data_IF_412936790006
#
_entry.id   IF_412936790006
#
_cell.length_a   1.000
_cell.length_b   1.000
_cell.length_c   1.000
_cell.angle_alpha   90.00
_cell.angle_beta   90.00
_cell.angle_gamma   90.00
#
_symmetry.space_group_name_H-M   'P 1'
#
loop_
_entity.id
_entity.type
_entity.pdbx_description
1 polymer ?
#
# COMPACT_ATOMS: atom_id res chain seq x y z
N UNK A 1 -0.86 -14.23 16.46
CA UNK A 1 -0.21 -15.56 17.03
C UNK A 1 -0.41 -16.36 16.36
N UNK A 2 -1.29 -17.09 15.74
CA UNK A 2 -1.72 -18.65 14.90
C UNK A 2 -0.99 -18.47 13.93
N UNK A 3 -1.19 -17.01 12.98
CA UNK A 3 -0.99 -16.90 11.83
C UNK A 3 0.81 -17.51 11.78
N UNK A 4 1.19 -16.54 12.75
CA UNK A 4 2.82 -16.22 12.96
C UNK A 4 3.39 -17.99 12.96
N UNK A 5 2.59 -18.16 14.35
CA UNK A 5 3.08 -19.79 14.68
C UNK A 5 2.93 -20.60 13.16
N UNK A 6 1.57 -20.87 12.81
CA UNK A 6 1.97 -21.43 11.04
C UNK A 6 3.14 -21.10 9.86
N UNK A 7 3.22 -19.87 9.82
CA UNK A 7 4.08 -19.32 9.00
C UNK A 7 5.45 -19.86 9.31
N UNK A 8 5.91 -19.62 10.77
CA UNK A 8 7.49 -20.29 11.38
C UNK A 8 7.32 -21.87 11.24
N UNK A 9 6.41 -22.76 11.46
CA UNK A 9 6.28 -24.21 11.21
C UNK A 9 6.59 -24.65 9.88
N UNK A 10 6.51 -23.14 9.10
CA UNK A 10 6.31 -23.73 7.50
C UNK A 10 8.13 -23.11 7.00
N UNK A 11 8.23 -22.26 7.43
CA UNK A 11 9.74 -21.87 6.79
C UNK A 11 10.93 -22.14 7.83
N UNK A 12 10.58 -22.76 9.21
CA UNK A 12 11.85 -23.31 10.09
C UNK A 12 12.28 -24.27 9.78
N UNK A 13 11.82 -25.50 8.98
CA UNK A 13 12.20 -26.72 8.27
C UNK A 13 13.63 -26.21 7.34
N UNK A 14 13.14 -24.70 6.38
CA UNK A 14 13.42 -25.31 4.96
C UNK A 14 15.22 -24.04 5.29
N UNK A 15 15.10 -23.57 6.30
CA UNK A 15 16.16 -22.64 6.80
C UNK A 15 16.89 -23.22 7.77
N UNK A 16 16.33 -24.44 8.44
CA UNK A 16 17.17 -24.62 9.76
C UNK A 16 19.17 -25.09 9.77
N UNK A 17 19.00 -25.28 8.27
CA UNK A 17 20.79 -25.46 7.87
C UNK A 17 21.66 -24.38 8.16
N UNK A 18 20.84 -22.75 7.82
CA UNK A 18 21.44 -22.01 7.44
C UNK A 18 21.83 -21.28 8.90
N UNK A 19 20.27 -21.39 9.73
CA UNK A 19 20.51 -20.76 11.34
C UNK A 19 21.22 -21.72 12.41
N UNK A 20 21.23 -22.88 12.79
CA UNK A 20 22.35 -23.81 13.40
C UNK A 20 23.48 -23.62 13.78
N UNK A 21 24.06 -23.01 12.65
CA UNK A 21 25.48 -22.55 12.47
C UNK A 21 26.05 -20.90 13.65
N UNK A 22 24.57 -19.96 13.90
CA UNK A 22 24.94 -19.54 14.63
C UNK A 22 25.14 -19.32 16.22
N UNK A 23 24.80 -20.58 16.89
CA UNK A 23 24.48 -20.69 17.87
C UNK A 23 25.63 -20.88 18.89
N UNK A 24 26.73 -20.40 18.92
CA UNK A 24 27.51 -20.50 19.49
C UNK A 24 28.23 -19.66 21.20
N UNK A 25 27.61 -18.76 21.70
CA UNK A 25 27.17 -17.62 22.62
C UNK A 25 26.01 -16.95 22.76
N UNK A 26 26.01 -16.74 23.44
CA UNK A 26 24.96 -15.96 24.03
C UNK A 26 24.66 -14.40 23.00
N UNK A 27 25.71 -14.01 23.22
CA UNK A 27 26.08 -12.80 22.25
C UNK A 27 26.44 -12.96 20.41
N UNK A 28 26.11 -14.17 20.35
CA UNK A 28 26.10 -14.18 19.09
C UNK A 28 24.62 -14.32 18.76
N UNK A 29 23.35 -15.74 19.22
CA UNK A 29 22.06 -15.48 19.29
C UNK A 29 21.52 -14.20 19.52
N UNK A 30 22.27 -13.26 20.47
CA UNK A 30 21.64 -11.99 20.90
C UNK A 30 21.01 -11.23 19.22
N UNK A 31 22.17 -11.03 18.42
CA UNK A 31 22.76 -10.78 17.11
C UNK A 31 22.26 -11.06 16.12
N UNK A 32 21.92 -11.99 16.35
CA UNK A 32 21.22 -13.58 15.10
C UNK A 32 19.78 -12.90 15.40
N UNK A 33 18.92 -12.99 16.43
CA UNK A 33 17.78 -11.95 16.79
C UNK A 33 17.50 -10.64 16.28
N UNK A 34 18.52 -10.13 16.67
CA UNK A 34 18.13 -8.72 16.35
C UNK A 34 18.63 -8.67 14.99
N UNK A 35 19.00 -9.20 13.97
CA UNK A 35 19.44 -9.12 12.41
C UNK A 35 17.75 -10.01 11.79
N UNK A 36 17.72 -10.93 12.46
CA UNK A 36 16.47 -11.65 12.04
C UNK A 36 15.45 -10.77 12.18
N UNK A 37 14.71 -10.18 13.28
CA UNK A 37 14.31 -8.83 13.40
C UNK A 37 13.68 -7.53 12.58
N UNK A 38 15.07 -7.27 12.45
CA UNK A 38 15.51 -5.99 11.47
C UNK A 38 14.92 -6.35 10.03
N UNK A 39 14.87 -7.40 9.61
CA UNK A 39 14.74 -8.09 8.19
C UNK A 39 13.65 -8.19 7.92
N UNK A 40 12.98 -9.03 9.01
CA UNK A 40 11.59 -9.05 9.14
C UNK A 40 10.45 -8.02 9.41
N UNK A 41 10.80 -6.84 10.31
CA UNK A 41 10.47 -5.67 10.11
C UNK A 41 10.54 -4.81 8.68
N UNK A 42 11.80 -5.01 7.90
CA UNK A 42 11.68 -4.68 6.61
C UNK A 42 11.29 -4.79 5.71
N UNK A 43 10.92 -6.21 5.67
CA UNK A 43 10.11 -7.11 4.43
C UNK A 43 8.44 -6.29 5.26
N UNK A 44 8.49 -6.95 5.68
CA UNK A 44 6.73 -6.46 6.59
C UNK A 44 6.62 -5.00 6.40
N UNK A 45 7.52 -3.82 6.57
CA UNK A 45 6.71 -2.43 6.31
C UNK A 45 6.96 -2.33 4.55
N UNK A 46 7.93 -2.70 4.02
CA UNK A 46 7.66 -2.46 2.17
C UNK A 46 6.39 -3.14 1.96
N UNK A 47 5.95 -4.33 2.09
CA UNK A 47 4.65 -4.43 2.07
C UNK A 47 3.72 -3.67 2.56
N UNK A 48 3.64 -3.58 3.80
CA UNK A 48 2.57 -2.36 4.21
C UNK A 48 2.41 -1.16 3.21
N UNK A 49 4.22 -0.86 3.17
CA UNK A 49 4.00 0.97 1.89
C UNK A 49 3.35 0.57 0.87
N UNK A 50 3.10 -0.38 0.25
CA UNK A 50 2.39 -1.22 -0.60
C UNK A 50 0.67 -0.95 -0.27
N UNK A 51 0.17 -1.41 0.42
CA UNK A 51 -0.92 -1.22 0.62
C UNK A 51 -1.28 0.09 1.45
N UNK A 52 -0.57 0.81 2.22
CA UNK A 52 -1.03 2.23 2.05
C UNK A 52 -1.05 2.96 1.05
N UNK A 53 0.07 3.00 0.24
CA UNK A 53 -0.92 3.68 -1.37
C UNK A 53 -2.01 3.48 -1.59
N UNK A 54 -2.59 2.04 -1.80
CA UNK A 54 -4.19 2.35 -2.01
C UNK A 54 -4.81 3.29 -1.09
N UNK A 55 -4.97 3.55 0.54
CA UNK A 55 -5.41 4.13 1.21
C UNK A 55 -4.91 5.58 0.80
N UNK A 56 -4.01 6.16 0.52
CA UNK A 56 -3.43 6.96 0.23
C UNK A 56 -4.04 7.60 -0.72
N UNK A 57 -4.20 7.23 -2.25
CA UNK A 57 -4.78 7.01 -3.21
C UNK A 57 -6.54 7.52 -2.69
N UNK A 58 -7.07 6.46 -2.24
CA UNK A 58 -8.62 6.58 -1.55
C UNK A 58 -8.60 7.76 -1.11
N UNK A 59 -7.92 8.58 -0.20
CA UNK A 59 -8.05 9.95 0.66
C UNK A 59 -7.85 10.82 -0.37
N UNK A 60 -7.01 11.16 -0.95
CA UNK A 60 -6.70 11.77 -2.26
C UNK A 60 -7.72 11.87 -3.29
N UNK A 61 -8.19 10.64 -3.75
CA UNK A 61 -9.66 10.97 -4.43
C UNK A 61 -10.96 11.26 -3.56
N UNK A 62 -10.71 10.52 -2.46
CA UNK A 62 -12.07 11.40 -1.98
C UNK A 62 -11.78 12.80 -1.73
N UNK A 63 -11.42 13.21 -1.06
CA UNK A 63 -10.66 14.75 -1.01
C UNK A 63 -11.14 15.89 -2.36
N UNK A 64 -10.72 15.15 -3.86
CA UNK A 64 -10.73 15.68 -4.83
C UNK A 64 -12.20 15.43 -5.39
N UNK A 65 -13.09 14.63 -4.99
CA UNK A 65 -14.17 14.55 -5.50
C UNK A 65 -15.42 15.08 -4.57
N UNK A 66 -14.89 15.82 -3.82
CA UNK A 66 -15.74 16.02 -2.66
C UNK A 66 -16.57 14.81 -1.92
N UNK A 67 -16.69 13.59 -2.03
CA UNK A 67 -17.38 12.98 -1.09
C UNK A 67 -17.13 12.59 0.11
N UNK A 68 -15.96 13.12 1.09
CA UNK A 68 -15.66 13.15 2.17
C UNK A 68 -16.82 14.30 2.67
N UNK A 69 -17.36 15.27 2.04
CA UNK A 69 -18.65 15.93 2.50
C UNK A 69 -19.86 14.94 3.16
N UNK A 70 -20.30 13.93 2.01
CA UNK A 70 -21.54 13.44 2.36
C UNK A 70 -21.30 12.12 3.07
N UNK A 71 -19.91 11.14 3.88
CA UNK A 71 -19.81 10.97 4.71
C UNK A 71 -19.13 11.24 5.51
N UNK A 72 -19.02 12.35 6.20
CA UNK A 72 -18.14 13.10 7.13
C UNK A 72 -18.80 13.11 8.42
N UNK A 73 -19.83 13.12 8.31
CA UNK A 73 -20.72 13.56 9.99
C UNK A 73 -21.26 12.02 10.78
N UNK A 74 -20.13 11.11 10.79
CA UNK A 74 -19.79 10.46 11.85
C UNK A 74 -18.75 10.10 12.28
N UNK A 75 -19.13 10.70 13.78
CA UNK A 75 -17.90 11.41 14.88
C UNK A 75 -17.11 9.77 14.93
N UNK A 76 -15.55 9.98 14.28
CA UNK A 76 -14.77 8.96 14.15
C UNK A 76 -13.73 9.43 13.26
N UNK A 77 -12.04 9.11 13.38
CA UNK A 77 -11.41 9.75 12.83
C UNK A 77 -11.93 9.24 10.70
N UNK A 78 -12.47 10.35 9.70
CA UNK A 78 -12.89 10.00 8.83
C UNK A 78 -12.03 9.06 7.88
N UNK A 79 -11.97 8.29 7.65
CA UNK A 79 -11.06 7.31 6.79
C UNK A 79 -12.15 7.24 5.76
N UNK A 80 -11.43 7.70 4.66
CA UNK A 80 -12.94 8.49 3.56
C UNK A 80 -13.77 6.69 2.67
N UNK A 81 -14.20 6.74 2.80
CA UNK A 81 -14.87 5.49 2.18
C UNK A 81 -14.80 4.65 0.99
N UNK A 82 -14.14 5.52 0.34
CA UNK A 82 -13.25 5.11 -0.94
C UNK A 82 -11.92 4.43 -0.77
N UNK A 83 -11.49 5.39 0.17
CA UNK A 83 -9.95 4.67 0.84
C UNK A 83 -10.22 3.19 1.05
N UNK A 84 -11.04 2.84 1.98
CA UNK A 84 -11.53 1.93 2.96
C UNK A 84 -11.99 0.50 2.08
N UNK A 85 -12.80 1.28 0.76
CA UNK A 85 -13.28 -0.07 -0.25
C UNK A 85 -11.72 -0.06 -1.28
N UNK A 86 -11.13 0.82 -1.34
CA UNK A 86 -9.87 0.53 -2.26
C UNK A 86 -8.94 -0.36 -1.39
N UNK A 87 -8.24 -0.51 0.08
CA UNK A 87 -8.09 -0.83 0.94
C UNK A 87 -8.48 -2.57 0.78
N UNK A 88 -9.87 -2.80 1.11
CA UNK A 88 -10.25 -4.15 1.53
C UNK A 88 -10.11 -4.76 0.23
N UNK A 89 -10.52 -4.39 -1.06
CA UNK A 89 -10.77 -4.64 -2.14
C UNK A 89 -8.93 -5.25 -2.85
N UNK A 90 -8.05 -4.18 -2.79
CA UNK A 90 -6.43 -4.60 -2.87
C UNK A 90 -6.42 -5.91 -1.72
N UNK A 91 -6.32 -5.87 -0.57
CA UNK A 91 -6.76 -7.38 0.52
C UNK A 91 -7.02 -8.41 -0.38
N UNK A 92 -8.19 -8.21 -0.90
CA UNK A 92 -9.01 -9.42 -1.08
C UNK A 92 -7.83 -10.01 -2.49
N UNK A 93 -7.65 -9.18 -3.22
CA UNK A 93 -6.88 -9.10 -4.54
C UNK A 93 -5.89 -9.79 -4.31
N UNK A 94 -4.74 -9.36 -3.35
CA UNK A 94 -3.47 -9.71 -3.08
C UNK A 94 -3.93 -11.04 -2.35
N UNK A 95 -5.00 -11.41 -1.56
CA UNK A 95 -5.04 -12.75 -1.00
C UNK A 95 -5.60 -13.88 -2.12
N UNK A 96 -6.14 -13.68 -2.93
CA UNK A 96 -6.70 -14.31 -4.33
C UNK A 96 -5.69 -14.64 -5.17
N UNK A 97 -4.21 -13.40 -5.11
CA UNK A 97 -3.19 -13.72 -5.97
C UNK A 97 -1.82 -14.72 -5.06
N UNK A 98 -2.12 -15.16 -3.87
CA UNK A 98 -1.36 -15.89 -3.12
C UNK A 98 -0.46 -15.42 -2.23
N UNK A 99 -0.79 -14.10 -1.25
CA UNK A 99 0.15 -13.40 -0.96
C UNK A 99 0.61 -14.49 0.17
N UNK A 100 0.36 -14.77 0.86
CA UNK A 100 0.66 -15.83 2.15
C UNK A 100 1.86 -16.71 1.19
N UNK A 101 1.40 -17.26 -0.17
CA UNK A 101 2.70 -18.20 -0.35
C UNK A 101 3.90 -17.89 -1.06
N UNK A 102 3.56 -16.89 -1.32
CA UNK A 102 4.62 -14.85 -2.00
C UNK A 102 5.51 -14.59 -0.57
N UNK A 103 4.74 -14.63 0.47
CA UNK A 103 5.33 -13.74 2.24
C UNK A 103 6.55 -14.96 2.63
N UNK A 104 5.84 -16.23 2.52
CA UNK A 104 6.40 -17.74 2.78
C UNK A 104 8.00 -17.75 2.02
N UNK A 105 7.79 -17.48 0.78
CA UNK A 105 9.01 -17.45 -0.14
C UNK A 105 9.80 -16.39 0.27
N UNK A 106 9.64 -15.10 0.10
CA UNK A 106 10.22 -14.22 0.46
C UNK A 106 11.24 -14.18 1.85
N UNK A 107 10.31 -14.75 2.91
CA UNK A 107 11.20 -15.13 4.07
C UNK A 107 12.25 -16.02 3.80
N UNK A 108 11.80 -17.22 2.90
CA UNK A 108 12.93 -18.09 2.50
C UNK A 108 13.93 -17.68 1.42
N UNK A 109 13.97 -16.92 0.85
CA UNK A 109 14.44 -16.28 -0.41
C UNK A 109 15.50 -15.04 0.80
N UNK A 110 15.21 -14.11 1.72
CA UNK A 110 15.84 -13.46 1.99
C UNK A 110 16.98 -13.99 3.20
N UNK A 111 17.01 -15.45 3.89
CA UNK A 111 18.32 -15.92 4.04
C UNK A 111 19.40 -16.05 3.22
N UNK A 112 19.00 -16.08 1.76
CA UNK A 112 20.33 -16.42 0.50
C UNK A 112 20.74 -15.28 0.49
N UNK A 113 20.24 -13.75 0.81
CA UNK A 113 20.80 -12.28 0.49
C UNK A 113 21.30 -11.77 1.75
N UNK A 114 20.68 -12.01 2.91
CA UNK A 114 20.95 -11.78 4.14
C UNK A 114 21.30 -13.10 5.21
N UNK A 115 22.14 -13.67 5.14
CA UNK A 115 22.23 -14.87 5.96
C UNK A 115 22.25 -14.09 7.57
N UNK A 116 21.72 -15.37 7.96
CA UNK A 116 21.73 -15.24 9.73
C UNK A 116 22.61 -14.87 10.31
N UNK A 117 22.11 -14.02 11.36
CA UNK A 117 23.35 -13.25 12.17
C UNK A 117 24.06 -12.57 11.75
N UNK A 118 24.12 -12.13 10.58
CA UNK A 118 24.94 -10.81 10.15
C UNK A 118 23.86 -9.68 9.80
N UNK A 119 24.08 -8.54 10.30
CA UNK A 119 23.28 -7.23 10.52
C UNK A 119 23.84 -6.52 9.06
N UNK A 120 22.61 -6.22 8.37
CA UNK A 120 22.75 -5.43 7.34
C UNK A 120 23.14 -4.38 7.17
N UNK A 121 23.98 -3.87 6.24
CA UNK A 121 24.77 -2.90 6.07
C UNK A 121 23.54 -1.37 6.67
N UNK A 122 23.74 -0.56 6.87
CA UNK A 122 22.47 0.52 8.02
C UNK A 122 22.62 1.39 6.77
N UNK A 123 23.88 1.60 5.92
CA UNK A 123 23.58 2.63 4.63
C UNK A 123 22.55 1.64 3.85
N UNK A 124 23.10 0.93 2.88
CA UNK A 124 22.14 -0.18 2.08
C UNK A 124 20.19 -0.20 2.39
N UNK A 125 20.27 -0.58 3.37
CA UNK A 125 19.08 -0.77 4.15
C UNK A 125 17.73 0.79 4.58
N UNK A 126 18.37 1.84 4.84
CA UNK A 126 18.30 3.40 4.68
C UNK A 126 17.93 3.24 3.06
N UNK A 127 18.78 3.19 2.20
CA UNK A 127 18.37 3.55 0.64
C UNK A 127 17.33 2.93 0.35
N UNK A 128 17.10 1.58 0.07
CA UNK A 128 15.89 0.58 0.51
C UNK A 128 14.92 0.86 1.01
N UNK A 129 14.71 1.21 2.14
CA UNK A 129 13.74 1.79 2.81
C UNK A 129 13.08 3.07 2.01
N UNK A 130 14.00 4.20 1.95
CA UNK A 130 13.95 5.16 1.70
C UNK A 130 12.84 5.06 0.06
N UNK A 131 13.96 4.17 -1.07
CA UNK A 131 13.61 4.09 -2.15
C UNK A 131 11.72 3.90 -2.32
N UNK A 132 11.22 2.56 -1.32
CA UNK A 132 9.98 2.36 -0.98
C UNK A 132 9.19 2.62 -0.64
N UNK A 133 9.58 4.10 0.16
CA UNK A 133 8.71 5.13 0.39
C UNK A 133 8.29 5.67 -0.48
N UNK A 134 9.60 6.28 -0.91
CA UNK A 134 8.90 7.14 -2.55
C UNK A 134 8.16 6.52 -3.53
N UNK A 135 8.72 5.49 -4.04
CA UNK A 135 7.93 4.51 -4.38
C UNK A 135 6.48 4.16 -4.13
N UNK A 136 6.12 4.19 -2.69
CA UNK A 136 4.68 3.69 -2.17
C UNK A 136 3.92 5.33 -2.92
N UNK A 137 4.48 6.58 -2.16
CA UNK A 137 4.13 7.66 -2.87
C UNK A 137 4.04 8.12 -4.67
N UNK A 138 4.48 7.61 -4.72
CA UNK A 138 4.41 7.85 -6.65
C UNK A 138 3.34 6.88 -6.75
N UNK A 139 3.36 5.75 -6.71
CA UNK A 139 2.07 4.96 -6.59
C UNK A 139 0.94 5.56 -6.59
N UNK A 140 0.58 5.82 -5.28
CA UNK A 140 -0.67 6.05 -4.67
C UNK A 140 -0.79 7.71 -5.75
N UNK A 141 -0.20 8.49 -5.66
CA UNK A 141 -0.59 9.65 -6.67
C UNK A 141 -0.59 9.42 -8.16
N UNK A 142 -0.27 8.35 -8.82
CA UNK A 142 -0.36 8.21 -9.90
C UNK A 142 -1.81 7.03 -9.61
N UNK A 143 -1.99 6.48 -9.27
CA UNK A 143 -3.32 5.72 -8.94
C UNK A 143 -4.74 7.11 -8.53
N UNK A 144 -4.49 7.97 -8.05
CA UNK A 144 -5.45 9.36 -7.51
C UNK A 144 -5.26 9.99 -9.12
N UNK A 145 -4.61 10.32 -10.09
CA UNK A 145 -4.27 10.92 -11.57
C UNK A 145 -5.86 11.09 -12.27
N UNK A 146 -6.29 10.29 -12.37
CA UNK A 146 -7.20 9.73 -12.94
C UNK A 146 -8.33 10.51 -12.43
N UNK A 147 -8.95 10.50 -11.33
CA UNK A 147 -9.63 11.20 -10.63
C UNK A 147 -9.48 12.69 -10.28
N UNK A 148 -8.23 13.02 -9.76
CA UNK A 148 -7.94 14.26 -9.76
C UNK A 148 -8.07 15.37 -11.27
N UNK A 149 -7.90 14.76 -12.29
CA UNK A 149 -7.61 15.39 -13.43
C UNK A 149 -9.58 15.64 -13.85
N UNK A 150 -9.47 14.60 -13.63
CA UNK A 150 -11.86 14.88 -13.60
C UNK A 150 -12.13 15.63 -12.48
N UNK A 151 -11.84 15.37 -11.04
CA UNK A 151 -12.74 16.83 -10.73
C UNK A 151 -12.12 17.99 -10.72
N UNK A 152 -11.18 18.27 -11.61
CA UNK A 152 -10.48 19.40 -11.55
C UNK A 152 -11.48 19.90 -12.81
N UNK A 153 -11.36 19.48 -13.97
CA UNK A 153 -12.20 19.80 -14.96
C UNK A 153 -13.53 20.01 -14.81
N UNK A 154 -14.28 19.36 -13.77
CA UNK A 154 -15.57 19.50 -12.53
C UNK A 154 -15.56 20.65 -12.31
N UNK A 155 -14.35 21.62 -11.68
CA UNK A 155 -14.81 22.07 -11.04
C UNK A 155 -14.43 23.63 -11.76
N UNK A 156 -13.31 23.76 -12.75
CA UNK A 156 -13.25 24.41 -13.51
C UNK A 156 -14.74 25.03 -14.29
N UNK A 157 -15.50 23.58 -14.92
CA UNK A 157 -16.74 24.01 -15.67
C UNK A 157 -17.98 24.34 -14.80
N UNK A 158 -17.66 24.23 -13.23
CA UNK A 158 -18.80 24.83 -12.08
C UNK A 158 -18.15 26.02 -12.05
N UNK A 159 -16.92 26.59 -11.52
CA UNK A 159 -16.23 28.00 -11.66
C UNK A 159 -16.67 28.72 -12.94
N UNK A 160 -16.89 27.95 -14.03
CA UNK A 160 -17.45 28.69 -15.50
C UNK A 160 -19.18 29.41 -15.13
N UNK A 161 -19.61 28.09 -15.26
CA UNK A 161 -20.96 28.28 -14.86
C UNK A 161 -21.66 29.28 -13.91
N UNK A 162 -20.79 29.30 -12.55
CA UNK A 162 -21.06 30.31 -11.49
C UNK A 162 -21.04 31.71 -12.54
N UNK A 163 -20.14 31.89 -12.85
CA UNK A 163 -19.43 33.28 -13.44
C UNK A 163 -20.68 33.70 -14.30
N UNK A 164 -20.94 33.07 -15.09
CA UNK A 164 -22.25 32.93 -16.55
C UNK A 164 -23.51 33.06 -15.82
N UNK A 165 -24.13 32.37 -15.10
CA UNK A 165 -25.63 32.31 -13.91
C UNK A 165 -25.38 32.63 -13.14
N UNK A 166 -25.27 33.79 -12.51
CA UNK A 166 -25.36 33.89 -10.72
C UNK A 166 -26.63 33.97 -10.26
N UNK A 167 -27.91 33.93 -10.87
CA UNK A 167 -28.82 34.26 -10.11
C UNK A 167 -29.30 32.78 -10.28
N UNK A 168 -28.90 31.74 -10.66
CA UNK A 168 -28.71 30.21 -10.65
C UNK A 168 -28.82 29.86 -9.78
N UNK A 169 -29.11 29.44 -8.47
CA UNK A 169 -28.38 28.68 -7.58
C UNK A 169 -27.65 27.40 -7.91
N UNK A 170 -26.45 27.39 -8.66
CA UNK A 170 -25.77 26.38 -9.13
C UNK A 170 -25.51 25.19 -7.87
N UNK A 171 -25.02 25.76 -6.80
CA UNK A 171 -25.12 25.12 -5.77
C UNK A 171 -25.59 24.12 -5.82
N UNK A 172 -27.21 24.20 -5.35
CA UNK A 172 -28.33 22.87 -5.18
C UNK A 172 -28.33 22.02 -6.03
N UNK A 173 -28.06 22.35 -7.35
CA UNK A 173 -28.08 21.19 -8.04
C UNK A 173 -26.59 20.36 -9.06
N UNK A 174 -25.85 21.83 -8.36
CA UNK A 174 -24.47 21.33 -8.87
C UNK A 174 -23.92 20.26 -8.07
N UNK A 175 -24.01 20.49 -6.58
CA UNK A 175 -23.21 19.35 -5.77
C UNK A 175 -23.99 17.97 -5.73
N UNK A 176 -25.16 18.07 -5.88
CA UNK A 176 -25.63 16.90 -5.80
C UNK A 176 -25.02 15.56 -7.50
N UNK A 177 -25.29 16.52 -8.49
CA UNK A 177 -24.68 15.74 -9.70
C UNK A 177 -23.27 15.54 -9.90
N UNK A 178 -22.66 16.73 -9.47
CA UNK A 178 -20.39 16.59 -8.87
C UNK A 178 -20.89 15.43 -8.28
N UNK A 179 -21.43 14.65 -6.83
CA UNK A 179 -21.22 13.44 -6.52
C UNK A 179 -21.69 12.33 -7.27
N UNK A 180 -23.21 12.76 -7.98
CA UNK A 180 -23.00 11.15 -8.49
C UNK A 180 -22.53 10.89 -9.77
N UNK A 181 -21.78 12.14 -10.67
CA UNK A 181 -20.55 11.86 -11.51
C UNK A 181 -18.98 11.39 -11.18
N UNK A 182 -18.89 11.56 -9.62
CA UNK A 182 -17.66 11.25 -9.19
C UNK A 182 -18.24 9.84 -8.07
N UNK A 183 -18.78 9.54 -8.04
CA UNK A 183 -19.71 8.07 -7.89
C UNK A 183 -19.24 7.13 -8.66
N UNK A 184 -19.88 7.52 -10.14
CA UNK A 184 -19.74 6.61 -11.41
C UNK A 184 -18.31 6.82 -11.86
N UNK A 185 -17.42 8.13 -11.53
CA UNK A 185 -16.36 7.49 -11.86
C UNK A 185 -15.35 6.51 -11.44
N UNK A 186 -15.69 6.63 -9.90
CA UNK A 186 -14.83 5.72 -8.72
C UNK A 186 -14.99 4.37 -9.08
N UNK A 187 -16.15 4.09 -9.78
CA UNK A 187 -17.33 2.67 -9.58
C UNK A 187 -16.06 2.37 -11.01
N UNK A 188 -16.33 3.20 -12.56
CA UNK A 188 -15.52 3.08 -13.59
C UNK A 188 -13.97 2.41 -13.71
N UNK A 189 -13.46 2.93 -13.04
CA UNK A 189 -11.88 3.63 -12.74
C UNK A 189 -11.06 2.41 -11.91
N UNK A 190 -12.09 1.96 -10.50
CA UNK A 190 -11.56 1.33 -9.52
C UNK A 190 -11.29 -0.39 -10.18
N UNK A 191 -11.73 -0.54 -10.91
CA UNK A 191 -10.95 -2.09 -11.24
C UNK A 191 -9.59 -2.18 -12.07
N UNK A 192 -9.66 -0.56 -13.22
CA UNK A 192 -7.92 -0.38 -13.10
C UNK A 192 -6.89 -0.25 -11.97
N UNK A 193 -7.46 0.96 -11.24
CA UNK A 193 -6.42 1.27 -10.21
C UNK A 193 -6.48 -0.25 -9.63
N UNK A 194 -6.98 -1.01 -9.30
CA UNK A 194 -6.71 -2.73 -8.19
C UNK A 194 -5.81 -2.96 -9.15
N UNK A 195 -6.36 -3.14 -10.36
CA UNK A 195 -5.14 -3.87 -11.52
C UNK A 195 -3.80 -3.68 -11.73
N UNK A 196 -3.84 -2.06 -11.35
CA UNK A 196 -2.20 -1.79 -11.67
C UNK A 196 -1.56 -1.97 -10.42
N UNK A 197 -2.50 -1.72 -9.20
CA UNK A 197 -1.71 -1.80 -8.27
C UNK A 197 -1.36 -3.58 -8.29
N UNK A 198 -2.21 -4.52 -8.66
CA UNK A 198 -1.90 -5.48 -8.05
C UNK A 198 -0.65 -5.71 -9.21
N UNK A 199 -0.63 -5.21 -10.36
CA UNK A 199 0.89 -5.57 -10.98
C UNK A 199 2.10 -5.69 -10.09
N UNK A 200 1.84 -4.24 -9.89
CA UNK A 200 2.98 -3.60 -8.96
C UNK A 200 3.55 -4.29 -8.06
N UNK A 201 2.18 -4.70 -7.17
CA UNK A 201 2.31 -5.56 -5.74
C UNK A 201 3.31 -6.81 -6.60
N UNK A 202 2.64 -7.34 -7.04
CA UNK A 202 3.25 -9.21 -7.70
C UNK A 202 4.95 -8.73 -8.52
N UNK A 203 4.88 -7.88 -9.04
CA UNK A 203 6.51 -7.51 -9.32
C UNK A 203 7.04 -6.85 -7.55
N UNK A 204 6.90 -6.55 -7.16
CA UNK A 204 7.39 -6.69 -5.51
C UNK A 204 7.38 -7.56 -5.18
N UNK A 205 6.60 -8.19 -5.05
CA UNK A 205 6.66 -9.79 -4.68
C UNK A 205 7.78 -11.17 -5.01
N UNK A 206 7.22 -10.38 -6.53
CA UNK A 206 8.39 -11.27 -7.03
C UNK A 206 10.20 -10.99 -6.93
N UNK A 207 10.96 -9.35 -6.72
CA UNK A 207 11.78 -9.07 -6.62
C UNK A 207 11.93 -8.41 -5.20
N UNK A 208 11.66 -8.42 -4.05
CA UNK A 208 11.68 -7.45 -2.66
C UNK A 208 13.18 -6.98 -3.01
N UNK A 209 14.31 -7.57 -2.66
CA UNK A 209 15.79 -7.04 -2.88
C UNK A 209 16.13 -6.76 -3.92
N UNK A 210 15.68 -6.43 -4.56
CA UNK A 210 16.22 -5.62 -5.99
C UNK A 210 16.88 -4.10 -6.00
N UNK A 211 17.57 -3.76 -4.69
CA UNK A 211 18.19 -2.81 -4.50
C UNK A 211 19.01 -2.96 -3.40
N UNK A 212 19.61 -3.67 -2.52
CA UNK A 212 20.21 -4.07 -1.91
C UNK A 212 21.26 -5.02 -2.36
N UNK A 213 21.56 -5.48 -3.61
CA UNK A 213 22.46 -6.22 -3.95
C UNK A 213 23.85 -5.22 -4.48
#
# INVERSE_FOLDING_TARGET
LAAAAAFTAVVAPAVYAQVVPAAGSGLAVAIALASETLIGLSIGFAVRLLVWALQIAGVMIAQATALSQLFGFSSGEPSPAVSQALWIGGLALAASAGLHVHIARILIESYTVLPAGVLPDAASLLGWAVGHVASAFALAFQLAVPALIASLLVNLAMGAMNRAMPALMITFIGVPAQTLAALGLIAVITPVLLAIWLAVFTSFLADPFGGVR
#
